data_IF_475966712892
#
_entry.id   IF_475966712892
#
_cell.length_a   1.000
_cell.length_b   1.000
_cell.length_c   1.000
_cell.angle_alpha   90.00
_cell.angle_beta   90.00
_cell.angle_gamma   90.00
#
_symmetry.space_group_name_H-M   'P 1'
#
loop_
_entity.id
_entity.type
_entity.pdbx_description
1 polymer ?
#
# COMPACT_ATOMS: atom_id res chain seq x y z
N UNK A 1 -12.64 -16.00 -19.64
CA UNK A 1 -12.41 -17.35 -18.43
C UNK A 1 -12.47 -15.98 -16.86
N UNK A 2 -13.65 -16.38 -15.92
CA UNK A 2 -14.26 -16.07 -14.84
C UNK A 2 -13.43 -16.19 -14.23
N UNK A 3 -12.88 -15.16 -13.14
CA UNK A 3 -11.92 -15.92 -12.51
C UNK A 3 -12.98 -15.92 -10.87
N UNK A 4 -12.67 -16.99 -10.27
CA UNK A 4 -13.81 -17.58 -8.88
C UNK A 4 -12.92 -16.77 -7.39
N UNK A 5 -12.99 -16.41 -6.77
CA UNK A 5 -13.10 -16.03 -5.52
C UNK A 5 -12.39 -17.07 -4.56
N UNK A 6 -10.94 -16.85 -4.57
CA UNK A 6 -10.75 -18.32 -3.33
C UNK A 6 -10.91 -18.23 -2.23
N UNK A 7 -12.10 -17.38 -1.75
CA UNK A 7 -12.31 -17.87 0.10
C UNK A 7 -14.20 -18.38 -0.40
N UNK A 8 -14.81 -17.47 -0.95
CA UNK A 8 -16.41 -17.97 -1.71
C UNK A 8 -16.75 -18.66 -2.39
N UNK A 9 -16.05 -18.90 -3.73
CA UNK A 9 -15.95 -19.71 -4.70
C UNK A 9 -16.96 -18.98 -5.85
N UNK A 10 -17.31 -17.89 -6.15
CA UNK A 10 -18.59 -16.96 -6.48
C UNK A 10 -17.59 -16.42 -7.38
N UNK A 11 -17.69 -15.80 -8.43
CA UNK A 11 -17.12 -15.13 -9.53
C UNK A 11 -17.08 -13.72 -9.02
N UNK A 12 -15.64 -13.50 -9.54
CA UNK A 12 -15.21 -12.32 -8.86
C UNK A 12 -15.22 -10.74 -10.33
N UNK A 13 -15.81 -9.42 -9.76
CA UNK A 13 -16.20 -9.07 -10.66
C UNK A 13 -14.72 -7.86 -10.71
N UNK A 14 -14.58 -7.39 -12.27
CA UNK A 14 -13.39 -6.94 -12.42
C UNK A 14 -13.22 -5.44 -12.32
N UNK A 15 -12.40 -4.70 -11.66
CA UNK A 15 -12.34 -3.18 -11.47
C UNK A 15 -11.30 -2.91 -12.33
N UNK A 16 -11.83 -1.81 -13.23
CA UNK A 16 -10.94 -1.24 -14.23
C UNK A 16 -9.91 -0.54 -14.05
N UNK A 17 -8.91 -1.19 -14.38
CA UNK A 17 -7.79 -0.23 -14.46
C UNK A 17 -6.91 -0.58 -15.53
N UNK A 18 -5.66 -0.06 -16.29
CA UNK A 18 -4.94 -0.33 -16.95
C UNK A 18 -3.74 -1.02 -17.26
N UNK A 19 -3.14 -1.46 -15.92
CA UNK A 19 -1.93 -1.52 -15.19
C UNK A 19 -1.72 -3.17 -15.53
N UNK A 20 -3.41 -4.08 -15.61
CA UNK A 20 -3.01 -5.62 -15.61
C UNK A 20 -4.69 -5.96 -14.58
N UNK A 21 -4.53 -6.90 -14.24
CA UNK A 21 -6.22 -7.60 -13.90
C UNK A 21 -6.04 -7.21 -12.39
N UNK A 22 -7.45 -6.62 -12.02
CA UNK A 22 -7.74 -6.43 -10.77
C UNK A 22 -9.29 -6.65 -10.22
N UNK A 23 -9.59 -7.55 -9.82
CA UNK A 23 -11.23 -8.19 -9.78
C UNK A 23 -11.82 -8.90 -8.24
N UNK A 24 -12.60 -8.14 -7.49
CA UNK A 24 -12.99 -7.87 -6.26
C UNK A 24 -14.28 -8.95 -6.10
N UNK A 25 -14.27 -9.59 -4.84
CA UNK A 25 -15.60 -10.09 -4.73
C UNK A 25 -16.52 -9.44 -3.77
N UNK A 26 -17.58 -9.25 -4.28
CA UNK A 26 -19.35 -9.18 -3.74
C UNK A 26 -19.91 -9.52 -2.39
N UNK A 27 -18.79 -11.25 -1.86
CA UNK A 27 -19.22 -11.12 -0.72
C UNK A 27 -18.31 -11.10 0.32
N UNK A 28 -17.33 -11.33 -0.14
CA UNK A 28 -16.45 -11.56 1.43
C UNK A 28 -15.34 -9.87 1.08
N UNK A 29 -15.57 -9.30 0.16
CA UNK A 29 -14.80 -7.68 0.32
C UNK A 29 -13.22 -8.09 -0.04
N UNK A 30 -12.84 -9.32 -0.89
CA UNK A 30 -11.44 -9.62 -0.90
C UNK A 30 -11.08 -9.10 -2.12
N UNK A 31 -9.70 -8.66 -2.65
CA UNK A 31 -9.40 -8.03 -3.93
C UNK A 31 -8.20 -8.99 -4.18
N UNK A 32 -8.31 -9.58 -5.68
CA UNK A 32 -7.27 -10.30 -6.91
C UNK A 32 -6.60 -9.04 -8.04
N UNK A 33 -5.21 -9.00 -7.11
CA UNK A 33 -4.65 -8.47 -8.34
C UNK A 33 -3.49 -9.45 -9.27
N UNK A 34 -3.44 -9.13 -10.27
CA UNK A 34 -2.44 -10.30 -10.92
C UNK A 34 -1.05 -9.49 -10.63
N UNK A 35 0.20 -10.00 -11.39
CA UNK A 35 1.54 -9.50 -10.69
C UNK A 35 2.26 -8.16 -11.11
N UNK A 36 0.87 -7.63 -12.13
CA UNK A 36 1.38 -6.46 -12.92
C UNK A 36 0.71 -5.56 -11.47
N UNK A 37 -0.50 -5.48 -11.50
CA UNK A 37 -1.02 -4.60 -10.14
C UNK A 37 -0.67 -4.87 -8.85
N UNK A 38 -0.33 -6.05 -8.41
CA UNK A 38 0.40 -6.58 -7.45
C UNK A 38 1.92 -5.41 -7.37
N UNK A 39 2.71 -5.69 -8.40
CA UNK A 39 3.83 -4.89 -7.94
C UNK A 39 3.83 -3.08 -8.06
N UNK A 40 2.44 -2.55 -8.64
CA UNK A 40 2.05 -1.09 -8.80
C UNK A 40 1.61 -0.98 -7.12
N UNK A 41 1.32 -1.36 -6.47
CA UNK A 41 1.13 -1.51 -5.45
C UNK A 41 1.94 -1.08 -4.17
N UNK A 42 3.30 -1.75 -4.57
CA UNK A 42 4.40 -2.24 -4.23
C UNK A 42 5.22 -0.59 -4.28
N UNK A 43 5.37 0.29 -5.63
CA UNK A 43 5.91 1.29 -6.30
C UNK A 43 4.84 2.28 -5.64
N UNK A 44 4.06 2.30 -4.89
CA UNK A 44 2.85 3.24 -4.89
C UNK A 44 1.84 3.95 -6.16
N UNK A 45 1.82 3.21 -6.84
CA UNK A 45 1.20 3.35 -8.31
C UNK A 45 0.28 2.42 -9.10
N UNK A 46 -0.42 2.65 -7.84
CA UNK A 46 -1.79 1.39 -7.73
C UNK A 46 -2.56 2.49 -8.82
N UNK A 47 -3.69 2.10 -9.57
CA UNK A 47 -4.67 3.47 -9.88
C UNK A 47 -5.81 4.02 -8.95
N UNK A 48 -6.16 4.74 -9.20
CA UNK A 48 -7.08 5.14 -8.23
C UNK A 48 -8.61 4.47 -8.31
N UNK A 49 -8.96 3.77 -9.57
CA UNK A 49 -10.06 2.92 -9.53
C UNK A 49 -10.00 1.64 -8.30
N UNK A 50 -8.51 1.00 -8.15
CA UNK A 50 -8.43 -0.15 -7.52
C UNK A 50 -8.86 0.19 -6.20
N UNK A 51 -7.53 1.48 -5.66
CA UNK A 51 -7.37 1.98 -4.52
C UNK A 51 -9.34 2.46 -3.96
N UNK A 52 -9.90 3.31 -4.44
CA UNK A 52 -10.84 3.50 -4.23
C UNK A 52 -12.04 1.86 -3.90
N UNK A 53 -11.79 1.07 -4.69
CA UNK A 53 -12.28 -0.21 -4.82
C UNK A 53 -12.07 -1.02 -3.28
N UNK A 54 -10.67 -0.80 -3.09
CA UNK A 54 -9.87 -1.55 -1.82
C UNK A 54 -10.55 -0.60 -0.71
N UNK A 55 -10.94 0.65 -0.66
CA UNK A 55 -11.29 1.47 0.76
C UNK A 55 -12.94 1.27 0.80
N UNK A 56 -13.64 0.98 -0.46
CA UNK A 56 -14.83 0.64 -0.05
C UNK A 56 -14.99 -0.82 0.96
N UNK A 57 -13.86 -1.87 0.06
CA UNK A 57 -14.17 -3.53 0.76
C UNK A 57 -13.97 -3.28 2.16
N UNK A 58 -12.44 -2.11 2.65
CA UNK A 58 -12.62 -2.03 3.97
C UNK A 58 -13.63 -1.54 4.87
N UNK A 59 -14.62 -0.50 4.22
CA UNK A 59 -15.39 -0.19 5.33
C UNK A 59 -16.92 -0.68 4.41
N UNK A 60 -16.74 -2.05 4.00
CA UNK A 60 -18.23 -3.09 3.82
C UNK A 60 -17.41 -3.46 5.20
N UNK A 61 -16.11 -4.09 4.88
CA UNK A 61 -15.64 -5.25 6.15
C UNK A 61 -16.12 -4.67 7.93
N UNK A 62 -15.49 -3.44 8.01
CA UNK A 62 -15.88 -2.33 9.28
C UNK A 62 -17.29 -2.53 9.24
N UNK A 63 -17.99 -2.15 8.75
CA UNK A 63 -19.48 -2.58 8.82
C UNK A 63 -20.19 -3.74 9.51
N UNK A 64 -19.57 -4.82 8.83
CA UNK A 64 -20.45 -6.02 9.17
C UNK A 64 -19.51 -6.72 11.01
N UNK A 65 -18.10 -6.35 11.10
CA UNK A 65 -17.53 -6.41 11.95
C UNK A 65 -18.64 -5.84 13.09
N UNK A 66 -18.81 -4.20 12.93
CA UNK A 66 -20.08 -3.40 13.85
C UNK A 66 -20.45 -3.93 13.86
N UNK A 67 -22.22 -4.63 13.02
CA UNK A 67 -22.72 -5.24 12.60
C UNK A 67 -22.98 -6.68 13.58
N UNK A 68 -22.08 -7.56 13.48
CA UNK A 68 -21.66 -8.89 13.92
C UNK A 68 -21.58 -8.15 16.08
N UNK A 69 -21.06 -7.22 16.09
CA UNK A 69 -20.89 -7.12 17.57
C UNK A 69 -22.10 -6.93 18.21
N UNK A 70 -23.20 -6.70 17.58
CA UNK A 70 -25.15 -6.28 18.27
C UNK A 70 -24.90 -7.91 18.74
N UNK A 71 -24.47 -9.07 18.61
CA UNK A 71 -24.77 -10.17 18.88
C UNK A 71 -23.87 -11.33 19.62
N UNK A 72 -22.84 -10.28 20.67
CA UNK A 72 -21.89 -10.68 21.23
C UNK A 72 -20.86 -10.63 20.25
N UNK A 73 -19.81 -10.08 21.14
CA UNK A 73 -18.42 -10.59 20.48
C UNK A 73 -17.92 -11.62 20.73
N UNK A 74 -17.64 -11.68 19.29
CA UNK A 74 -16.83 -13.23 18.55
C UNK A 74 -15.88 -12.72 18.04
N UNK A 75 -14.66 -12.84 18.64
CA UNK A 75 -13.45 -12.76 18.59
C UNK A 75 -13.06 -13.22 17.12
N UNK A 76 -12.51 -11.99 16.08
CA UNK A 76 -12.11 -12.45 15.01
C UNK A 76 -11.81 -13.61 14.92
N UNK A 77 -12.43 -15.13 14.74
CA UNK A 77 -11.36 -16.36 14.63
C UNK A 77 -9.95 -15.79 14.29
N UNK A 78 -8.82 -16.72 15.06
CA UNK A 78 -7.41 -16.70 15.01
C UNK A 78 -7.75 -16.95 13.18
N UNK A 79 -7.30 -15.92 12.39
CA UNK A 79 -7.30 -16.14 11.19
C UNK A 79 -6.64 -17.49 10.21
N UNK A 80 -5.37 -18.25 11.18
CA UNK A 80 -5.19 -19.56 11.70
C UNK A 80 -5.95 -20.88 10.37
N UNK A 81 -7.52 -20.31 10.96
CA UNK A 81 -9.02 -21.57 11.04
C UNK A 81 -9.22 -21.51 9.19
N UNK A 82 -8.68 -20.76 8.70
CA UNK A 82 -9.33 -20.01 7.33
C UNK A 82 -8.39 -20.29 6.65
N UNK A 83 -7.59 -20.75 6.12
CA UNK A 83 -6.39 -20.80 5.58
C UNK A 83 -5.60 -22.21 4.72
N UNK A 84 -6.77 -22.85 5.07
CA UNK A 84 -6.46 -24.41 4.50
C UNK A 84 -7.23 -24.40 3.30
N UNK A 85 -6.71 -24.64 2.10
CA UNK A 85 -7.53 -24.63 0.81
C UNK A 85 -7.56 -23.30 -0.37
N UNK A 86 -6.91 -22.73 -0.06
CA UNK A 86 -7.37 -21.34 -1.17
C UNK A 86 -6.68 -22.13 -1.92
N UNK A 87 -7.03 -21.44 -3.02
CA UNK A 87 -6.48 -21.45 -4.64
C UNK A 87 -6.87 -20.61 -5.61
N UNK A 88 -5.86 -20.29 -6.20
CA UNK A 88 -5.17 -19.42 -6.96
C UNK A 88 -6.77 -19.31 -8.43
N UNK A 89 -6.63 -17.45 -8.09
CA UNK A 89 -8.06 -17.28 -8.67
C UNK A 89 -8.33 -17.93 -10.51
N UNK A 90 -7.10 -18.05 -11.23
CA UNK A 90 -6.39 -17.96 -12.32
C UNK A 90 -6.25 -19.79 -12.82
N UNK A 91 -5.14 -20.16 -11.67
CA UNK A 91 -4.65 -21.65 -12.06
C UNK A 91 -5.58 -22.49 -11.21
N UNK A 92 -6.09 -22.33 -10.24
CA UNK A 92 -6.86 -23.21 -9.17
C UNK A 92 -5.83 -24.29 -8.22
N UNK A 93 -4.34 -23.78 -8.93
CA UNK A 93 -3.15 -24.44 -7.63
C UNK A 93 -3.50 -23.40 -6.20
N UNK A 94 -2.82 -24.06 -5.18
CA UNK A 94 -3.03 -24.06 -3.41
C UNK A 94 -1.97 -22.23 -3.88
N UNK A 95 -2.69 -21.57 -2.79
CA UNK A 95 -1.70 -19.62 -2.65
C UNK A 95 -1.03 -20.33 -1.64
N UNK A 96 0.07 -19.53 -1.62
CA UNK A 96 1.29 -19.54 -0.95
C UNK A 96 1.05 -18.91 0.30
N UNK A 97 0.99 -18.56 1.48
CA UNK A 97 1.49 -17.09 2.00
C UNK A 97 2.90 -17.08 1.96
N UNK A 98 2.71 -15.42 2.06
CA UNK A 98 3.87 -14.41 2.05
C UNK A 98 3.11 -13.27 3.33
N UNK A 99 4.70 -12.75 4.31
CA UNK A 99 4.00 -12.19 5.62
C UNK A 99 4.77 -10.80 4.32
N UNK A 100 3.54 -10.19 4.31
CA UNK A 100 4.34 -8.15 4.67
C UNK A 100 4.90 -7.63 5.54
N UNK A 101 6.04 -7.97 6.22
CA UNK A 101 6.80 -7.14 7.51
C UNK A 101 6.24 -6.11 7.79
N UNK A 102 6.46 -5.02 6.84
CA UNK A 102 6.46 -3.39 7.39
C UNK A 102 4.71 -3.18 7.72
N UNK A 103 3.74 -3.69 7.21
CA UNK A 103 2.15 -3.73 7.44
C UNK A 103 1.80 -4.54 8.24
N UNK A 104 2.92 -5.86 8.95
CA UNK A 104 1.99 -7.13 9.60
C UNK A 104 1.25 -7.85 8.69
N UNK A 105 1.18 -7.85 7.54
CA UNK A 105 0.09 -8.40 6.55
C UNK A 105 0.28 -9.98 5.93
N UNK A 106 -0.44 -11.16 6.23
CA UNK A 106 -0.12 -12.26 5.14
C UNK A 106 -1.09 -12.01 4.22
N UNK A 107 -0.08 -12.40 3.28
CA UNK A 107 -0.95 -12.29 2.30
C UNK A 107 -1.11 -13.73 1.24
N UNK A 108 -1.80 -13.72 0.60
CA UNK A 108 -1.87 -15.18 -0.29
C UNK A 108 -1.54 -14.92 -1.65
N UNK A 109 -0.75 -15.73 -2.51
CA UNK A 109 0.03 -15.08 -3.30
C UNK A 109 -0.05 -16.77 -4.18
N UNK A 110 -0.07 -16.49 -5.29
CA UNK A 110 0.58 -17.48 -6.52
C UNK A 110 1.41 -16.56 -7.16
N UNK A 111 2.96 -17.19 -7.37
CA UNK A 111 4.00 -16.58 -8.19
C UNK A 111 3.59 -16.05 -9.75
N UNK A 112 2.93 -17.19 -10.28
CA UNK A 112 2.24 -17.16 -11.03
C UNK A 112 1.74 -16.04 -11.62
N UNK A 113 0.45 -15.83 -11.07
CA UNK A 113 -0.55 -15.09 -11.56
C UNK A 113 -0.80 -13.62 -10.76
N UNK A 114 -0.40 -13.82 -8.94
CA UNK A 114 -0.70 -12.58 -8.48
C UNK A 114 -0.96 -12.93 -6.74
N UNK A 115 -1.77 -12.02 -6.63
CA UNK A 115 -2.24 -12.15 -4.91
C UNK A 115 -3.42 -11.38 -4.73
N UNK A 116 -4.14 -12.47 -3.66
CA UNK A 116 -5.47 -12.41 -3.10
C UNK A 116 -5.28 -11.50 -1.36
N UNK A 117 -5.60 -10.74 -1.72
CA UNK A 117 -6.17 -9.63 -0.47
C UNK A 117 -7.37 -9.74 0.27
N UNK A 118 -7.43 -10.18 1.57
CA UNK A 118 -8.90 -10.24 2.21
C UNK A 118 -9.23 -8.76 2.43
N UNK A 119 -10.63 -8.32 2.76
CA UNK A 119 -11.23 -7.31 3.19
C UNK A 119 -10.22 -6.77 3.74
N UNK A 120 -9.80 -5.11 3.12
CA UNK A 120 -9.02 -4.70 4.45
C UNK A 120 -7.21 -4.19 4.33
N UNK A 121 -7.22 -5.75 3.71
CA UNK A 121 -5.66 -6.01 3.33
C UNK A 121 -5.15 -4.54 2.29
N UNK A 122 -5.60 -4.89 1.44
CA UNK A 122 -5.04 -3.75 0.44
C UNK A 122 -4.98 -2.45 0.46
N UNK A 123 -5.92 -1.86 1.13
CA UNK A 123 -6.28 -0.61 1.87
C UNK A 123 -5.31 -0.32 3.00
N UNK A 124 -4.95 -1.49 3.54
CA UNK A 124 -3.93 -0.58 5.25
C UNK A 124 -2.47 -0.93 3.88
N UNK A 125 -2.28 -1.51 2.95
CA UNK A 125 -1.12 -1.47 2.45
C UNK A 125 -0.71 -0.67 1.45
N UNK A 126 -2.18 -0.01 0.92
CA UNK A 126 -1.91 1.49 0.16
C UNK A 126 -1.67 2.66 1.70
N UNK A 127 -1.95 2.81 2.38
CA UNK A 127 -2.31 3.67 3.46
C UNK A 127 -0.28 3.43 4.17
N UNK A 128 -0.03 2.15 3.77
CA UNK A 128 1.50 2.55 4.41
C UNK A 128 2.45 2.92 3.58
N UNK A 129 2.51 2.77 1.81
CA UNK A 129 3.20 3.39 1.02
C UNK A 129 2.87 4.88 1.18
N UNK A 130 1.32 5.10 1.14
CA UNK A 130 1.03 6.82 0.72
C UNK A 130 1.72 7.22 2.17
N UNK A 131 1.51 6.52 3.40
CA UNK A 131 2.76 7.30 4.95
C UNK A 131 4.14 7.66 4.16
N UNK A 132 4.94 6.27 3.57
CA UNK A 132 6.13 6.37 3.40
C UNK A 132 6.63 7.20 2.60
N UNK A 133 5.72 7.48 1.73
CA UNK A 133 6.26 8.32 0.38
C UNK A 133 6.06 9.56 0.96
N UNK A 134 5.27 9.94 1.97
CA UNK A 134 4.47 11.50 2.77
C UNK A 134 6.25 11.75 3.92
N UNK A 135 6.90 10.87 4.47
CA UNK A 135 7.75 10.84 4.92
C UNK A 135 8.92 11.36 3.96
N UNK A 136 9.42 9.96 2.97
CA UNK A 136 10.35 10.62 2.12
C UNK A 136 10.48 12.04 1.39
N UNK A 137 9.33 12.40 1.29
CA UNK A 137 9.27 13.91 0.96
C UNK A 137 9.41 14.72 1.52
N UNK A 138 9.33 15.01 3.05
CA UNK A 138 9.15 15.51 4.38
C UNK A 138 10.97 15.75 4.39
N UNK A 139 11.42 14.95 4.64
CA UNK A 139 13.13 13.94 4.74
C UNK A 139 13.91 14.81 3.29
N UNK A 140 13.08 14.68 2.03
CA UNK A 140 13.99 15.71 1.22
C UNK A 140 13.37 17.03 1.04
N UNK A 141 12.78 17.96 1.88
CA UNK A 141 12.20 18.64 2.21
C UNK A 141 13.37 19.36 3.46
N UNK A 142 12.83 18.65 4.44
CA UNK A 142 14.25 19.02 5.40
C UNK A 142 15.75 19.10 5.04
N UNK A 143 16.70 17.87 4.16
CA UNK A 143 17.26 18.05 3.81
C UNK A 143 17.59 19.51 3.02
N UNK A 144 16.99 19.91 1.85
CA UNK A 144 16.86 20.82 1.13
C UNK A 144 17.27 22.13 1.96
N UNK A 145 16.00 22.19 2.71
CA UNK A 145 16.28 23.29 3.67
C UNK A 145 17.72 23.37 4.39
N UNK A 146 17.89 22.31 5.22
CA UNK A 146 19.60 22.57 5.34
C UNK A 146 20.80 22.91 4.30
N UNK A 147 20.24 22.41 3.48
CA UNK A 147 21.81 22.73 2.40
C UNK A 147 21.40 24.06 2.24
N UNK A 148 20.34 24.86 2.00
CA UNK A 148 19.95 26.16 1.72
C UNK A 148 21.04 26.74 2.70
N UNK A 149 20.72 26.82 4.07
CA UNK A 149 21.37 27.27 5.28
C UNK A 149 22.40 26.96 5.60
N UNK A 150 23.05 25.92 4.52
CA UNK A 150 24.36 25.74 4.60
C UNK A 150 24.95 26.62 3.46
N UNK A 151 24.35 27.05 2.74
CA UNK A 151 25.13 27.67 1.75
C UNK A 151 25.18 29.42 1.60
N UNK A 152 24.22 29.77 2.03
CA UNK A 152 23.71 30.59 2.38
C UNK A 152 24.71 31.11 3.89
N UNK A 153 24.83 30.56 4.95
CA UNK A 153 26.48 31.06 6.05
C UNK A 153 28.03 30.57 5.53
N UNK A 154 27.99 29.89 3.63
CA UNK A 154 29.16 29.80 3.38
C UNK A 154 29.15 31.16 2.22
N UNK A 155 28.47 32.16 2.04
CA UNK A 155 27.89 32.91 1.46
C UNK A 155 28.21 33.93 2.41
N UNK A 156 27.86 34.55 3.43
CA UNK A 156 27.71 35.06 4.45
C UNK A 156 29.24 35.59 4.64
N UNK A 157 29.76 33.93 5.48
CA UNK A 157 31.46 34.15 5.52
C UNK A 157 32.52 34.60 4.30
N UNK A 158 32.12 34.54 3.07
CA UNK A 158 32.80 35.12 2.27
C UNK A 158 32.63 36.85 1.97
N UNK A 159 31.58 37.42 2.13
CA UNK A 159 31.38 38.74 2.65
C UNK A 159 32.07 39.19 3.27
N UNK A 160 32.11 38.24 4.31
CA UNK A 160 32.48 38.99 5.29
C UNK A 160 34.49 39.11 5.39
N UNK A 161 34.80 38.16 4.48
CA UNK A 161 36.12 37.73 4.47
C UNK A 161 36.47 38.79 3.36
N UNK A 162 35.97 39.34 2.37
CA UNK A 162 35.98 40.42 1.40
C UNK A 162 35.64 41.88 1.97
N UNK A 163 35.02 41.70 2.79
CA UNK A 163 34.87 42.93 3.41
C UNK A 163 36.58 43.59 4.51
N UNK A 164 36.67 42.35 5.08
CA UNK A 164 38.24 42.59 5.66
C UNK A 164 39.04 42.76 5.06
N UNK A 165 39.17 42.15 3.63
CA UNK A 165 40.39 42.37 2.58
C UNK A 165 40.10 44.27 2.33
N UNK A 166 38.73 44.63 1.91
CA UNK A 166 39.06 45.60 1.50
C UNK A 166 39.35 46.97 2.36
N UNK A 167 38.88 46.88 3.44
CA UNK A 167 39.53 47.43 4.92
C UNK A 167 40.75 47.65 5.03
N UNK A 168 41.87 46.98 4.63
CA UNK A 168 43.21 46.61 4.66
C UNK A 168 43.66 47.44 3.65
N UNK A 169 43.44 47.66 2.06
CA UNK A 169 43.81 48.80 1.33
C UNK A 169 42.92 49.63 1.07
N UNK A 170 42.34 50.51 2.14
CA UNK A 170 42.23 51.73 1.97
C UNK A 170 43.44 52.50 3.12
N UNK A 171 44.03 51.72 4.08
CA UNK A 171 45.39 52.35 4.84
C UNK A 171 46.31 52.24 3.65
#
# INVERSE_FOLDING_TARGET
MSLGCPVCRVPLHEIANRVGVAAACATCGGIWLDNACSRSVVQNLLEPAVKYGAQQADAIAAKRVAEGSKGGYREPAPRAAHDEGRVCAVCSKALARSVFEPARLALDVCSAHGTWFDAGELWTMCQHFDMKAAMDDADAVAFGQEMQAYRNAEMASDFRAAGMLAGFLRR
#
